data_IF_601444553206
#
_entry.id   IF_601444553206
#
_cell.length_a   1.000
_cell.length_b   1.000
_cell.length_c   1.000
_cell.angle_alpha   90.00
_cell.angle_beta   90.00
_cell.angle_gamma   90.00
#
_symmetry.space_group_name_H-M   'P 1'
#
loop_
_entity.id
_entity.type
_entity.pdbx_description
1 polymer ?
#
# COMPACT_ATOMS: atom_id res chain seq x y z
N UNK A 1 10.57 12.04 -15.68
CA UNK A 1 10.70 10.64 -14.49
C UNK A 1 9.01 10.47 -14.22
N UNK A 2 8.57 9.12 -15.23
CA UNK A 2 8.07 8.54 -14.50
C UNK A 2 7.86 7.67 -13.51
N UNK A 3 7.35 8.26 -12.22
CA UNK A 3 7.67 7.70 -10.96
C UNK A 3 6.73 6.07 -11.10
N UNK A 4 7.67 4.93 -11.60
CA UNK A 4 6.85 3.91 -12.05
C UNK A 4 5.76 3.25 -10.85
N UNK A 5 4.82 2.80 -10.88
CA UNK A 5 3.46 2.52 -10.33
C UNK A 5 3.93 2.19 -9.04
N UNK A 6 3.73 2.14 -8.14
CA UNK A 6 4.26 1.98 -6.96
C UNK A 6 3.20 0.69 -6.03
N UNK A 7 3.32 -0.60 -5.93
CA UNK A 7 2.79 -1.58 -5.62
C UNK A 7 2.23 -1.66 -4.14
N UNK A 8 1.26 -2.80 -3.60
CA UNK A 8 1.31 -2.99 -2.79
C UNK A 8 2.45 -3.75 -2.30
N UNK A 9 3.39 -4.74 -3.24
CA UNK A 9 4.19 -5.30 -3.01
C UNK A 9 5.38 -4.88 -3.29
N UNK A 10 5.70 -3.44 -3.78
CA UNK A 10 6.96 -2.99 -3.51
C UNK A 10 7.14 -2.81 -2.24
N UNK A 11 5.96 -2.02 -1.84
CA UNK A 11 5.82 -1.44 -0.22
C UNK A 11 5.89 -2.20 0.87
N UNK A 12 5.45 -3.83 0.47
CA UNK A 12 5.49 -4.41 1.43
C UNK A 12 6.73 -5.39 1.74
N UNK A 13 8.19 -5.09 0.54
CA UNK A 13 8.99 -5.64 0.60
C UNK A 13 9.95 -4.23 1.66
N UNK A 14 9.74 -3.20 1.19
CA UNK A 14 10.01 -1.74 2.05
C UNK A 14 10.21 -1.98 3.25
N UNK A 15 8.58 -2.03 3.85
CA UNK A 15 8.17 -1.91 5.01
C UNK A 15 8.71 -3.27 5.93
N UNK A 16 9.04 -4.36 5.40
CA UNK A 16 9.33 -5.97 5.86
C UNK A 16 7.57 -6.27 6.09
N UNK A 17 7.05 -5.73 5.54
CA UNK A 17 5.35 -6.03 6.00
C UNK A 17 4.53 -7.26 5.02
N UNK A 18 3.27 -8.18 5.20
CA UNK A 18 3.08 -8.66 4.63
C UNK A 18 1.97 -7.87 3.30
N UNK A 19 2.13 -8.20 1.99
CA UNK A 19 1.58 -7.72 0.94
C UNK A 19 -0.17 -7.61 1.44
N UNK A 20 -0.62 -8.82 2.60
CA UNK A 20 -1.83 -9.11 2.14
C UNK A 20 -2.51 -7.93 3.12
N UNK A 21 -1.42 -7.45 4.33
CA UNK A 21 -1.76 -6.63 5.15
C UNK A 21 -1.99 -5.15 4.85
N UNK A 22 -1.20 -4.67 3.78
CA UNK A 22 -1.12 -3.43 3.08
C UNK A 22 -2.35 -3.14 2.20
N UNK A 23 -2.73 -4.61 1.37
CA UNK A 23 -3.64 -4.73 0.65
C UNK A 23 -5.49 -4.48 1.81
N UNK A 24 -5.14 -5.15 2.77
CA UNK A 24 -6.26 -5.24 3.97
C UNK A 24 -6.74 -3.45 4.60
N UNK A 25 -5.42 -3.07 4.78
CA UNK A 25 -5.79 -1.45 5.26
C UNK A 25 -6.24 -0.36 4.05
N UNK A 26 -5.47 -1.02 3.19
CA UNK A 26 -6.12 -0.06 1.78
C UNK A 26 -7.76 -0.13 1.59
N UNK A 27 -7.96 -1.46 2.03
CA UNK A 27 -9.64 -2.00 1.49
C UNK A 27 -9.97 -1.08 2.67
N UNK A 28 -9.90 -1.23 3.91
CA UNK A 28 -10.44 -0.66 4.53
C UNK A 28 -10.50 0.76 4.82
N UNK A 29 -9.57 1.61 4.44
CA UNK A 29 -9.53 2.77 3.87
C UNK A 29 -10.39 3.48 2.81
N UNK A 30 -10.13 2.96 1.49
CA UNK A 30 -10.81 3.45 0.01
C UNK A 30 -11.67 2.52 -0.27
N UNK A 31 -12.02 1.30 0.39
CA UNK A 31 -13.15 0.01 -0.09
C UNK A 31 -11.99 -0.76 -0.98
N UNK A 32 -12.77 -1.78 -1.78
CA UNK A 32 -12.23 -2.80 -2.96
C UNK A 32 -12.05 -1.57 -4.24
N UNK A 33 -10.76 -2.72 -4.84
CA UNK A 33 -10.66 -2.19 -6.02
C UNK A 33 -11.63 -2.38 -6.92
N UNK A 34 -11.90 -1.10 -7.60
CA UNK A 34 -13.24 -0.65 -8.31
C UNK A 34 -13.51 -2.07 -9.42
N UNK A 35 -14.56 -2.63 -9.80
CA UNK A 35 -14.88 -3.29 -10.89
C UNK A 35 -13.96 -3.29 -11.82
N UNK A 36 -13.18 -4.27 -12.42
CA UNK A 36 -11.92 -3.97 -13.33
C UNK A 36 -10.39 -3.82 -13.35
N UNK A 37 -10.40 -3.11 -12.08
CA UNK A 37 -9.17 -2.84 -11.93
C UNK A 37 -8.25 -4.69 -11.37
N UNK A 38 -7.44 -4.85 -12.08
CA UNK A 38 -6.48 -6.36 -11.84
C UNK A 38 -5.44 -6.02 -11.31
N UNK A 39 -4.61 -4.47 -10.99
CA UNK A 39 -3.52 -4.26 -10.35
C UNK A 39 -4.01 -2.66 -9.42
N UNK A 40 -3.56 -3.13 -8.03
CA UNK A 40 -3.17 -1.67 -7.19
C UNK A 40 -1.83 -1.04 -7.39
N UNK A 41 -2.12 0.02 -7.94
CA UNK A 41 -2.16 1.18 -8.67
C UNK A 41 -1.87 2.44 -7.74
N UNK A 42 -1.55 2.15 -6.71
CA UNK A 42 -1.14 3.32 -5.38
C UNK A 42 -0.55 4.72 -5.86
N UNK A 43 -1.42 5.32 -5.22
CA UNK A 43 -1.18 7.32 -5.68
C UNK A 43 0.23 7.51 -4.45
N UNK A 44 0.69 8.42 -4.72
CA UNK A 44 1.18 9.37 -3.94
C UNK A 44 1.45 8.94 -2.57
N UNK A 45 -0.13 9.47 -2.34
CA UNK A 45 -0.61 10.18 -1.33
C UNK A 45 -1.28 8.41 -0.15
N UNK A 46 -1.63 7.54 -0.85
CA UNK A 46 -1.32 6.10 -0.41
C UNK A 46 -0.52 5.61 -0.23
N UNK A 47 1.02 5.93 -0.49
CA UNK A 47 2.20 5.40 -0.37
C UNK A 47 2.40 5.99 0.85
N UNK A 48 2.48 7.32 1.35
CA UNK A 48 3.05 8.36 2.24
C UNK A 48 1.77 7.51 3.42
N UNK A 49 0.77 7.42 3.49
CA UNK A 49 -0.32 7.05 3.96
C UNK A 49 0.50 5.59 4.27
N UNK A 50 0.37 4.16 3.67
CA UNK A 50 0.73 3.02 4.04
C UNK A 50 1.81 3.21 4.92
N UNK A 51 3.18 3.87 4.39
CA UNK A 51 4.47 4.29 4.86
C UNK A 51 4.06 4.33 6.27
N UNK A 52 3.21 6.02 6.38
CA UNK A 52 3.55 6.02 8.26
C UNK A 52 2.40 5.28 8.99
N UNK A 53 1.68 4.46 7.98
CA UNK A 53 1.01 3.24 8.92
C UNK A 53 1.71 2.38 9.60
N UNK A 54 2.36 1.71 9.34
CA UNK A 54 3.18 0.06 8.71
C UNK A 54 4.74 0.57 9.39
N UNK A 55 5.34 1.75 9.24
CA UNK A 55 6.64 2.06 9.88
C UNK A 55 6.42 2.17 11.42
N UNK A 56 5.52 3.19 11.86
CA UNK A 56 5.41 3.43 13.54
C UNK A 56 4.62 1.84 14.50
N UNK A 57 4.24 0.86 13.71
CA UNK A 57 4.02 -0.23 13.93
C UNK A 57 5.38 -1.13 14.53
N UNK A 58 6.82 -0.61 14.27
CA UNK A 58 8.07 -1.19 14.65
C UNK A 58 8.68 -0.80 15.86
N UNK A 59 7.95 0.07 16.27
CA UNK A 59 8.28 0.30 17.79
C UNK A 59 7.34 -0.03 18.40
N UNK A 60 7.10 -1.57 18.68
CA UNK A 60 6.85 -2.13 20.12
C UNK A 60 7.19 -3.85 20.21
#
# INVERSE_FOLDING_TARGET
MESDPVTPKDLAIELGVSPKSIRDFLRALYGTLGDGATRWNLTPEQVELVRTHFDRGRSD
#
